data_IF_929634616495
#
_entry.id   IF_929634616495
#
_cell.length_a   1.000
_cell.length_b   1.000
_cell.length_c   1.000
_cell.angle_alpha   90.00
_cell.angle_beta   90.00
_cell.angle_gamma   90.00
#
_symmetry.space_group_name_H-M   'P 1'
#
loop_
_entity.id
_entity.type
_entity.pdbx_description
1 polymer ?
#
# COMPACT_ATOMS: atom_id res chain seq x y z
N UNK A 1 -11.47 18.92 3.24
CA UNK A 1 -11.07 17.28 3.21
C UNK A 1 -12.04 16.28 3.46
N UNK A 2 -12.43 15.20 2.42
CA UNK A 2 -12.99 13.91 3.07
C UNK A 2 -12.59 13.00 3.07
N UNK A 3 -12.86 12.02 4.04
CA UNK A 3 -11.98 10.78 4.16
C UNK A 3 -11.70 9.94 2.49
N UNK A 4 -13.04 10.05 1.62
CA UNK A 4 -12.90 9.25 0.61
C UNK A 4 -11.80 9.60 -0.08
N UNK A 5 -11.37 11.30 -0.05
CA UNK A 5 -10.21 11.31 -0.64
C UNK A 5 -8.73 10.65 -0.12
N UNK A 6 -9.02 10.53 0.79
CA UNK A 6 -7.49 9.86 1.14
C UNK A 6 -7.75 8.45 1.25
N UNK A 7 -9.00 7.36 0.87
CA UNK A 7 -8.94 6.17 0.76
C UNK A 7 -8.51 6.12 -1.07
N UNK A 8 -9.31 7.19 -1.44
CA UNK A 8 -8.54 7.06 -3.31
C UNK A 8 -7.05 7.35 -3.60
N UNK A 9 -6.11 8.17 -3.11
CA UNK A 9 -4.94 8.18 -2.80
C UNK A 9 -4.48 6.89 -2.07
N UNK A 10 -5.26 6.36 -1.17
CA UNK A 10 -4.68 4.88 -0.47
C UNK A 10 -4.62 3.76 -2.02
N UNK A 11 -5.66 4.04 -2.50
CA UNK A 11 -5.93 3.21 -3.55
C UNK A 11 -4.84 3.47 -4.85
N UNK A 12 -5.06 4.44 -4.96
CA UNK A 12 -3.51 5.00 -6.34
C UNK A 12 -2.08 4.58 -5.80
N UNK A 13 -1.73 4.80 -5.03
CA UNK A 13 -0.66 3.64 -4.30
C UNK A 13 -0.10 2.52 -4.82
N UNK A 14 -1.65 1.19 -4.47
CA UNK A 14 -1.42 0.45 -4.82
C UNK A 14 -1.95 -0.11 -6.43
N UNK A 15 -2.47 0.95 -6.61
CA UNK A 15 -2.84 0.97 -8.49
C UNK A 15 -1.64 0.85 -9.02
N UNK A 16 -1.07 2.01 -8.53
CA UNK A 16 0.33 2.80 -9.34
C UNK A 16 1.18 1.63 -8.95
N UNK A 17 1.68 1.58 -8.35
CA UNK A 17 2.99 0.24 -7.41
C UNK A 17 2.77 -0.58 -8.58
N UNK A 18 1.50 -1.40 -7.77
CA UNK A 18 1.33 -2.64 -8.41
C UNK A 18 1.52 -2.82 -10.04
N UNK A 19 0.65 -2.06 -10.84
CA UNK A 19 0.96 -1.73 -12.24
C UNK A 19 2.14 -1.57 -12.90
N UNK A 20 3.53 -1.13 -12.24
CA UNK A 20 4.53 -1.20 -12.20
C UNK A 20 4.95 -2.19 -12.43
N UNK A 21 4.77 -3.15 -11.30
CA UNK A 21 5.82 -4.52 -11.16
C UNK A 21 4.82 -5.68 -11.87
N UNK A 22 3.42 -5.12 -12.07
CA UNK A 22 2.26 -6.28 -13.51
C UNK A 22 3.17 -6.12 -14.27
N UNK A 23 3.26 -4.97 -15.12
CA UNK A 23 3.35 -4.59 -16.67
C UNK A 23 5.05 -4.34 -16.97
N UNK A 24 5.87 -4.37 -15.96
CA UNK A 24 7.01 -4.39 -16.49
C UNK A 24 8.25 -4.77 -15.53
N UNK A 25 7.82 -6.23 -14.90
CA UNK A 25 8.08 -7.44 -13.74
C UNK A 25 10.23 -7.06 -13.81
N UNK A 26 10.48 -7.14 -15.15
CA UNK A 26 11.87 -7.21 -15.39
C UNK A 26 12.76 -5.95 -14.59
N UNK A 27 11.99 -4.76 -15.11
CA UNK A 27 12.96 -3.46 -14.93
C UNK A 27 12.55 -3.17 -13.53
N UNK A 28 11.99 -3.92 -12.63
CA UNK A 28 11.52 -3.80 -11.29
C UNK A 28 12.14 -4.67 -10.92
N UNK A 29 12.64 -5.96 -11.07
CA UNK A 29 13.80 -6.76 -10.51
C UNK A 29 14.98 -6.16 -10.76
N UNK A 30 14.86 -5.58 -11.72
CA UNK A 30 16.82 -5.00 -12.04
C UNK A 30 16.91 -3.93 -10.77
N UNK A 31 15.76 -2.91 -10.97
CA UNK A 31 16.15 -2.01 -10.01
C UNK A 31 15.94 -2.43 -8.62
N UNK A 32 15.73 -2.74 -7.88
CA UNK A 32 15.00 -3.11 -6.43
C UNK A 32 16.34 -4.29 -5.81
N UNK A 33 16.81 -5.22 -6.78
CA UNK A 33 17.61 -6.17 -6.54
C UNK A 33 19.52 -5.75 -6.56
N UNK A 34 20.11 -6.05 -5.54
CA UNK A 34 21.45 -6.32 -5.46
C UNK A 34 21.91 -7.25 -6.47
N UNK A 35 23.19 -7.01 -7.51
CA UNK A 35 23.68 -7.59 -8.27
C UNK A 35 24.03 -9.42 -8.02
N UNK A 36 23.78 -10.04 -6.79
CA UNK A 36 24.12 -10.70 -5.72
C UNK A 36 22.55 -11.56 -5.71
N UNK A 37 21.92 -11.23 -5.22
CA UNK A 37 20.00 -11.61 -5.31
C UNK A 37 19.36 -11.73 -6.66
N UNK A 38 20.08 -10.76 -7.77
CA UNK A 38 19.43 -10.56 -9.07
C UNK A 38 19.36 -11.84 -9.60
N UNK A 39 17.82 -12.34 -10.14
CA UNK A 39 17.49 -14.07 -10.52
C UNK A 39 17.32 -13.25 -12.51
N UNK A 40 16.67 -12.68 -12.30
CA UNK A 40 16.49 -12.00 -14.04
C UNK A 40 16.01 -13.20 -15.17
N UNK A 41 15.08 -14.32 -14.55
CA UNK A 41 14.17 -15.30 -15.36
C UNK A 41 13.20 -15.18 -15.36
N UNK A 42 12.29 -15.62 -16.11
CA UNK A 42 10.97 -15.71 -16.52
C UNK A 42 10.04 -15.79 -15.39
N UNK A 43 10.72 -16.94 -14.32
CA UNK A 43 10.34 -17.00 -12.86
C UNK A 43 10.28 -16.25 -11.85
N UNK A 44 11.52 -15.57 -12.08
CA UNK A 44 11.03 -14.04 -11.32
C UNK A 44 10.46 -13.22 -11.91
N UNK A 45 10.13 -12.77 -13.50
CA UNK A 45 9.41 -11.89 -13.55
C UNK A 45 8.24 -12.53 -13.22
N UNK A 46 7.68 -13.57 -13.29
CA UNK A 46 6.44 -14.60 -12.92
C UNK A 46 6.17 -13.42 -11.40
N UNK A 47 7.04 -13.85 -10.50
CA UNK A 47 6.49 -13.52 -9.33
C UNK A 47 6.02 -12.06 -9.05
N UNK A 48 7.54 -11.28 -9.88
CA UNK A 48 7.20 -9.62 -9.13
C UNK A 48 5.73 -9.41 -10.35
N UNK A 49 5.58 -10.38 -11.19
CA UNK A 49 4.39 -9.77 -11.72
C UNK A 49 3.09 -9.78 -10.97
N UNK A 50 3.22 -11.12 -10.50
CA UNK A 50 2.53 -11.92 -9.13
C UNK A 50 1.73 -11.37 -8.51
N UNK A 51 3.10 -10.50 -7.42
CA UNK A 51 2.93 -8.98 -6.92
C UNK A 51 2.44 -8.20 -6.60
N UNK A 52 2.62 -7.70 -8.29
CA UNK A 52 1.56 -6.10 -8.73
C UNK A 52 0.57 -6.35 -9.26
N UNK A 53 -0.17 -7.61 -9.51
CA UNK A 53 -1.53 -8.51 -9.95
C UNK A 53 -1.97 -8.46 -8.55
N UNK A 54 -1.86 -8.65 -7.51
CA UNK A 54 -2.42 -8.91 -6.33
C UNK A 54 -2.26 -7.39 -5.48
N UNK A 55 -1.35 -6.44 -5.66
CA UNK A 55 -1.38 -5.19 -5.74
C UNK A 55 -2.57 -4.71 -6.35
N UNK A 56 -3.04 -4.52 -6.99
CA UNK A 56 -3.91 -3.84 -8.19
C UNK A 56 -5.21 -4.85 -7.79
N UNK A 57 -4.91 -5.39 -7.34
CA UNK A 57 -6.82 -5.83 -7.22
C UNK A 57 -7.14 -5.20 -5.52
N UNK A 58 -6.09 -5.58 -4.90
CA UNK A 58 -6.14 -4.69 -3.23
C UNK A 58 -6.30 -3.17 -3.42
N UNK A 59 -6.03 -2.63 -4.35
CA UNK A 59 -6.24 -1.18 -4.65
C UNK A 59 -7.29 -0.79 -5.39
N UNK A 60 -7.75 -1.69 -6.17
CA UNK A 60 -9.01 -1.52 -7.09
C UNK A 60 -9.84 -1.68 -6.23
N UNK A 61 -10.37 -3.06 -4.75
CA UNK A 61 -11.09 -2.96 -3.91
C UNK A 61 -11.29 -1.69 -3.09
N UNK A 62 -9.42 -1.15 -2.82
CA UNK A 62 -9.97 0.36 -1.83
C UNK A 62 -10.62 1.15 -2.67
N UNK A 63 -10.64 0.83 -4.25
CA UNK A 63 -11.32 2.60 -5.04
C UNK A 63 -12.59 2.11 -5.05
N UNK A 64 -13.17 0.92 -4.98
CA UNK A 64 -14.56 0.80 -5.15
C UNK A 64 -15.35 0.38 -3.60
N UNK A 65 -14.77 0.34 -2.81
CA UNK A 65 -15.18 -0.03 -1.54
C UNK A 65 -16.08 0.99 -0.83
N UNK A 66 -16.67 1.16 0.20
CA UNK A 66 -17.35 2.42 1.23
C UNK A 66 -16.32 2.07 2.68
N UNK A 67 -15.55 2.70 2.89
CA UNK A 67 -14.55 2.57 4.23
C UNK A 67 -14.93 2.66 5.13
N UNK A 68 -15.40 2.40 6.25
CA UNK A 68 -15.55 2.52 7.65
C UNK A 68 -14.59 2.90 8.33
N UNK A 69 -14.48 3.68 9.74
CA UNK A 69 -13.60 4.28 10.16
C UNK A 69 -12.69 2.97 10.76
N UNK A 70 -13.01 1.61 10.78
CA UNK A 70 -12.49 0.65 10.85
C UNK A 70 -11.26 0.17 9.87
N UNK A 71 -12.01 0.38 8.96
CA UNK A 71 -11.09 -0.07 7.43
C UNK A 71 -10.01 0.65 7.26
N UNK A 72 -9.64 2.00 7.33
CA UNK A 72 -9.13 2.80 7.77
C UNK A 72 -7.94 2.49 8.29
N UNK A 73 -8.05 1.94 9.40
CA UNK A 73 -7.12 2.01 10.74
C UNK A 73 -6.42 0.14 10.52
N UNK A 74 -7.44 -0.71 9.82
CA UNK A 74 -7.12 -1.93 9.52
C UNK A 74 -5.69 -1.52 8.40
N UNK A 75 -6.21 -1.20 7.26
CA UNK A 75 -5.07 -0.84 6.06
C UNK A 75 -3.81 -0.04 6.80
N UNK A 76 -4.65 0.83 7.17
CA UNK A 76 -3.09 1.78 8.10
C UNK A 76 -2.54 1.34 8.73
N UNK A 77 -2.70 0.01 10.07
CA UNK A 77 -1.72 -0.32 11.24
C UNK A 77 -1.91 -1.78 10.27
N UNK A 78 -2.84 -2.54 10.36
CA UNK A 78 -2.50 -4.34 10.55
C UNK A 78 -1.70 -4.53 8.92
N UNK A 79 -2.07 -3.68 8.08
CA UNK A 79 -2.03 -4.22 6.62
C UNK A 79 -0.56 -3.57 6.81
N UNK A 80 0.15 -2.54 7.04
CA UNK A 80 1.10 -1.63 7.03
C UNK A 80 2.35 -2.05 8.04
N UNK A 81 2.33 -2.73 9.08
CA UNK A 81 3.37 -2.95 10.14
C UNK A 81 3.74 -3.84 9.44
N UNK A 82 3.61 -5.02 8.91
CA UNK A 82 4.19 -6.16 8.32
C UNK A 82 5.18 -5.85 7.19
N UNK A 83 5.02 -4.86 6.41
CA UNK A 83 5.73 -4.41 5.21
C UNK A 83 6.97 -3.50 5.62
N UNK A 84 6.99 -2.74 7.00
CA UNK A 84 7.59 -1.80 7.43
C UNK A 84 8.82 -2.85 8.40
N UNK A 85 8.07 -3.93 8.63
CA UNK A 85 9.39 -5.16 9.30
C UNK A 85 9.79 -6.27 7.63
N UNK A 86 9.49 -6.33 6.74
CA UNK A 86 9.64 -6.45 5.48
C UNK A 86 10.93 -5.76 4.75
N UNK A 87 10.67 -4.64 4.58
CA UNK A 87 11.90 -3.41 4.41
C UNK A 87 12.90 -3.33 5.31
N UNK A 88 12.56 -3.73 6.52
CA UNK A 88 14.07 -3.44 7.69
C UNK A 88 14.84 -4.83 7.54
N UNK A 89 14.36 -6.05 7.20
CA UNK A 89 14.56 -7.01 7.36
C UNK A 89 15.57 -7.36 5.96
N UNK A 90 14.95 -7.20 5.06
CA UNK A 90 15.20 -7.50 3.81
C UNK A 90 16.43 -6.78 3.28
N UNK A 91 16.20 -5.05 3.84
CA UNK A 91 17.13 -4.00 3.37
C UNK A 91 18.56 -4.38 4.64
N UNK A 92 18.27 -3.81 5.41
CA UNK A 92 19.39 -3.94 7.05
C UNK A 92 19.69 -5.36 7.04
N UNK A 93 18.76 -6.29 7.12
CA UNK A 93 19.48 -7.65 7.57
C UNK A 93 20.22 -8.40 6.46
N UNK A 94 19.50 -8.83 5.67
CA UNK A 94 19.96 -9.30 4.35
C UNK A 94 20.30 -8.84 3.06
N UNK A 95 20.13 -7.58 3.23
CA UNK A 95 20.90 -6.96 1.72
C UNK A 95 20.68 -6.89 0.77
N UNK A 96 20.08 -7.30 0.87
CA UNK A 96 19.25 -7.98 -0.98
C UNK A 96 18.68 -7.06 -1.40
N UNK A 97 17.79 -5.77 -1.03
CA UNK A 97 17.89 -4.82 -1.88
C UNK A 97 18.54 -3.73 -1.66
N UNK A 98 18.47 -2.69 -3.34
CA UNK A 98 18.95 -1.64 -3.29
C UNK A 98 18.82 -0.47 -2.84
N UNK A 99 19.01 1.01 -2.95
CA UNK A 99 18.31 1.83 -2.11
C UNK A 99 17.28 2.49 -2.72
N UNK A 100 16.67 1.82 -3.78
CA UNK A 100 15.37 1.81 -4.49
C UNK A 100 14.24 1.61 -3.73
N UNK A 101 14.94 0.34 -2.50
CA UNK A 101 14.03 0.15 -1.57
C UNK A 101 13.12 1.73 -0.84
N UNK A 102 13.85 2.38 -1.10
CA UNK A 102 13.01 4.33 -0.46
C UNK A 102 11.38 4.21 -1.29
N UNK A 103 11.51 3.97 -2.75
CA UNK A 103 10.12 3.95 -3.05
C UNK A 103 9.52 3.49 -2.24
N UNK A 104 9.44 1.76 -1.79
CA UNK A 104 8.49 1.13 -1.16
C UNK A 104 8.23 1.64 0.35
N UNK A 105 9.32 2.10 0.72
CA UNK A 105 9.25 2.64 2.32
C UNK A 105 8.12 4.13 2.20
N UNK A 106 8.64 4.88 1.34
CA UNK A 106 7.37 5.81 0.86
C UNK A 106 6.06 5.56 0.87
N UNK A 107 5.89 4.72 0.13
CA UNK A 107 4.72 4.06 0.16
C UNK A 107 3.93 3.56 0.71
N UNK A 108 4.93 2.37 2.19
CA UNK A 108 4.11 2.05 2.82
C UNK A 108 3.74 3.15 4.43
N UNK A 109 4.98 4.48 4.43
CA UNK A 109 4.91 5.64 5.03
C UNK A 109 3.17 6.46 4.52
N UNK A 110 2.59 6.36 3.27
CA UNK A 110 2.09 6.65 2.60
C UNK A 110 0.61 6.01 3.02
N UNK A 111 0.75 4.41 2.98
CA UNK A 111 -0.10 3.70 3.28
C UNK A 111 -0.88 4.30 4.91
N UNK A 112 0.72 4.28 5.58
CA UNK A 112 0.35 4.53 7.18
C UNK A 112 -0.57 5.82 7.47
N UNK A 113 0.23 6.85 6.66
CA UNK A 113 -0.61 7.84 7.19
C UNK A 113 -1.97 8.33 6.45
N UNK A 114 -2.07 7.70 5.05
CA UNK A 114 -3.92 7.53 5.04
C UNK A 114 -4.72 6.63 5.53
N UNK A 115 -4.17 6.06 6.51
CA UNK A 115 -4.88 5.01 6.95
C UNK A 115 -5.61 5.36 8.77
N UNK A 116 -4.35 6.43 9.12
CA UNK A 116 -4.63 6.74 10.61
C UNK A 116 -5.07 8.40 10.16
N UNK A 117 -5.22 9.04 9.41
CA UNK A 117 -5.83 10.22 8.89
C UNK A 117 -7.44 9.74 8.41
N UNK A 118 -7.21 9.16 7.87
CA UNK A 118 -8.62 8.84 7.29
C UNK A 118 -9.64 8.11 8.44
N UNK A 119 -9.03 7.09 9.18
CA UNK A 119 -9.41 6.94 10.14
C UNK A 119 -9.91 7.96 11.04
N UNK A 120 -9.70 9.09 11.61
CA UNK A 120 -9.42 10.12 12.29
C UNK A 120 -10.65 10.83 11.60
N UNK A 121 -10.51 11.17 10.14
CA UNK A 121 -11.05 11.83 9.66
C UNK A 121 -12.78 11.38 9.49
N UNK A 122 -13.08 10.08 9.21
CA UNK A 122 -13.78 9.23 9.01
C UNK A 122 -14.77 9.26 10.21
N UNK A 123 -14.05 9.07 11.55
CA UNK A 123 -14.44 9.45 12.78
C UNK A 123 -15.53 10.88 12.84
N UNK A 124 -14.70 12.21 13.30
CA UNK A 124 -15.62 12.87 12.89
C UNK A 124 -16.54 13.32 12.06
N UNK A 125 -16.64 12.59 10.87
CA UNK A 125 -17.52 12.46 9.74
C UNK A 125 -19.10 11.99 9.98
N UNK A 126 -18.31 10.93 10.63
CA UNK A 126 -19.72 9.98 11.76
C UNK A 126 -20.64 10.43 12.32
N UNK A 127 -19.71 11.72 13.21
CA UNK A 127 -20.02 11.81 14.69
C UNK A 127 -20.98 12.85 14.07
N UNK A 128 -20.58 14.02 12.94
CA UNK A 128 -21.23 14.67 12.32
C UNK A 128 -22.49 14.22 12.16
N UNK A 129 -22.57 13.06 11.59
CA UNK A 129 -23.86 12.56 10.47
C UNK A 129 -24.89 12.30 11.84
N UNK A 130 -24.22 11.84 12.95
CA UNK A 130 -25.12 11.46 14.10
C UNK A 130 -25.94 12.40 14.79
N UNK A 131 -24.83 13.66 14.90
CA UNK A 131 -25.51 14.62 15.51
C UNK A 131 -26.81 15.63 14.60
N UNK A 132 -26.82 15.32 13.24
CA UNK A 132 -27.60 15.64 12.77
C UNK A 132 -28.95 15.07 12.77
N UNK A 133 -28.83 13.79 13.17
CA UNK A 133 -30.46 12.98 13.60
C UNK A 133 -30.44 13.07 15.00
N UNK A 134 -31.68 14.28 14.81
CA UNK A 134 -32.54 14.85 16.31
C UNK A 134 -33.13 13.12 16.42
N UNK A 135 -32.97 12.56 17.55
CA UNK A 135 -33.56 11.38 18.46
C UNK A 135 -35.03 11.07 17.46
N UNK A 136 -35.05 10.07 16.82
CA UNK A 136 -36.97 9.69 16.38
C UNK A 136 -37.16 8.84 17.82
#
# INVERSE_FOLDING_TARGET
MKAKYLQRILALIFIGLGAWCLLFPAVVESFVMRPAYYVGNSTSELFVACFGAQAILVGTVIYTSRFLPSTFLIFGIVASVPFFGFNYYFYFVRGMFTDWMVLDFVGNVGIFACGLWGYRLSLREAAADNSFKPNR
#
